data_IF_737303635824
#
_entry.id   IF_737303635824
#
_cell.length_a   1.000
_cell.length_b   1.000
_cell.length_c   1.000
_cell.angle_alpha   90.00
_cell.angle_beta   90.00
_cell.angle_gamma   90.00
#
_symmetry.space_group_name_H-M   'P 1'
#
loop_
_entity.id
_entity.type
_entity.pdbx_description
1 polymer ?
#
# COMPACT_ATOMS: atom_id res chain seq x y z
N UNK A 1 -36.67 -0.20 63.37
CA UNK A 1 -35.71 0.22 63.08
C UNK A 1 -35.59 -1.43 62.10
N UNK A 2 -35.93 -0.41 60.37
CA UNK A 2 -35.57 -1.69 59.38
C UNK A 2 -34.38 -1.34 58.08
N UNK A 3 -33.07 -1.10 58.28
CA UNK A 3 -32.32 -1.03 57.18
C UNK A 3 -33.01 -1.91 55.96
N UNK A 4 -33.50 -1.12 55.06
CA UNK A 4 -33.51 -2.08 53.97
C UNK A 4 -32.26 -2.65 53.09
N UNK A 5 -31.84 -3.43 53.15
CA UNK A 5 -30.33 -3.77 52.44
C UNK A 5 -30.97 -3.18 50.97
N UNK A 6 -30.15 -2.71 50.50
CA UNK A 6 -29.84 -2.64 49.29
C UNK A 6 -29.53 -3.41 48.40
N UNK A 7 -29.75 -4.30 47.68
CA UNK A 7 -29.16 -4.79 46.82
C UNK A 7 -27.44 -4.14 46.67
N UNK A 8 -26.66 -4.53 46.60
CA UNK A 8 -25.10 -3.79 45.67
C UNK A 8 -25.43 -4.49 44.05
N UNK A 9 -25.77 -3.36 43.41
CA UNK A 9 -25.74 -3.62 42.13
C UNK A 9 -24.04 -4.24 41.96
N UNK A 10 -24.07 -5.59 41.05
CA UNK A 10 -23.04 -6.04 40.79
C UNK A 10 -22.48 -4.97 39.85
N UNK A 11 -21.23 -4.26 40.40
CA UNK A 11 -21.14 -3.55 39.29
C UNK A 11 -19.80 -4.20 38.29
N UNK A 12 -20.54 -4.62 36.56
CA UNK A 12 -19.44 -4.83 36.19
C UNK A 12 -18.19 -4.06 36.17
N UNK A 13 -17.03 -4.83 36.55
CA UNK A 13 -15.66 -4.20 36.61
C UNK A 13 -15.08 -4.41 35.47
N UNK A 14 -14.67 -3.08 34.40
CA UNK A 14 -14.15 -3.14 33.41
C UNK A 14 -12.73 -2.71 33.72
N UNK A 15 -12.31 -2.97 32.94
CA UNK A 15 -10.48 -2.79 32.69
C UNK A 15 -9.57 -2.66 31.26
N UNK A 16 -9.14 -2.15 31.38
CA UNK A 16 -7.93 -1.47 30.23
C UNK A 16 -6.90 -2.33 30.08
N UNK A 17 -6.78 -3.44 29.37
CA UNK A 17 -5.50 -4.39 28.84
C UNK A 17 -4.53 -4.22 27.72
N UNK A 18 -3.54 -4.04 27.63
CA UNK A 18 -2.37 -3.54 26.31
C UNK A 18 -1.87 -4.81 26.09
N UNK A 19 -2.18 -5.46 24.99
CA UNK A 19 -1.40 -6.38 24.23
C UNK A 19 -0.69 -6.22 23.66
N UNK A 20 0.61 -6.92 22.72
CA UNK A 20 1.29 -7.06 21.36
C UNK A 20 0.67 -8.41 20.95
N UNK A 21 0.59 -8.76 19.87
CA UNK A 21 0.18 -9.77 18.88
C UNK A 21 1.16 -10.04 17.31
N UNK A 22 2.09 -11.03 17.67
CA UNK A 22 2.28 -11.12 16.41
C UNK A 22 3.91 -10.05 15.80
N UNK A 23 4.32 -9.42 16.93
CA UNK A 23 5.20 -8.63 17.23
C UNK A 23 4.23 -6.88 16.67
N UNK A 24 3.41 -6.58 16.29
CA UNK A 24 2.88 -5.60 16.08
C UNK A 24 1.99 -5.10 17.62
N UNK A 25 1.54 -4.41 17.62
CA UNK A 25 1.06 -3.59 18.77
C UNK A 25 2.19 -2.95 19.80
N UNK A 26 2.02 -2.21 20.57
CA UNK A 26 0.88 -2.50 21.85
C UNK A 26 -0.81 -2.25 20.92
N UNK A 27 -1.87 -2.96 21.45
CA UNK A 27 -3.01 -3.27 21.74
C UNK A 27 -4.07 -2.76 23.05
N UNK A 28 -4.67 -1.79 22.45
CA UNK A 28 -5.61 -1.82 23.85
C UNK A 28 -7.12 -3.15 23.60
N UNK A 29 -7.51 -3.55 24.82
CA UNK A 29 -8.79 -4.55 24.89
C UNK A 29 -9.50 -3.72 26.33
N UNK A 30 -10.92 -3.29 26.23
CA UNK A 30 -11.38 -3.31 27.39
C UNK A 30 -12.14 -4.72 27.59
N UNK A 31 -11.54 -5.28 29.30
CA UNK A 31 -12.15 -6.63 29.85
C UNK A 31 -13.17 -6.34 30.41
N UNK A 32 -14.34 -6.94 30.61
CA UNK A 32 -15.33 -6.50 30.92
C UNK A 32 -15.75 -7.89 31.88
N UNK A 33 -15.79 -8.19 33.55
CA UNK A 33 -15.78 -9.14 34.01
C UNK A 33 -17.82 -9.38 34.28
N UNK A 34 -17.87 -10.27 34.17
CA UNK A 34 -19.24 -10.52 34.49
C UNK A 34 -19.12 -11.62 35.77
N UNK A 35 -19.51 -11.15 36.94
CA UNK A 35 -19.64 -12.00 37.89
C UNK A 35 -20.86 -13.46 37.68
N UNK A 36 -20.04 -14.47 37.29
CA UNK A 36 -20.65 -15.72 36.71
C UNK A 36 -21.74 -16.48 37.73
N UNK A 37 -23.37 -15.76 37.98
CA UNK A 37 -24.42 -16.43 38.75
C UNK A 37 -24.30 -18.16 38.98
N UNK A 38 -23.67 -19.18 38.24
CA UNK A 38 -23.37 -20.15 38.00
C UNK A 38 -22.50 -21.03 37.90
N UNK A 39 -21.06 -20.55 37.83
CA UNK A 39 -20.00 -21.14 37.17
C UNK A 39 -19.25 -20.47 36.10
N UNK A 40 -18.02 -20.41 36.16
CA UNK A 40 -17.09 -19.81 35.47
C UNK A 40 -17.44 -18.50 34.97
N UNK A 41 -16.31 -17.35 35.42
CA UNK A 41 -16.37 -15.88 35.14
C UNK A 41 -16.38 -15.94 33.84
N UNK A 42 -16.91 -15.29 33.52
CA UNK A 42 -17.32 -14.86 32.04
C UNK A 42 -16.63 -13.40 31.51
N UNK A 43 -15.86 -13.39 30.73
CA UNK A 43 -15.27 -12.15 30.08
C UNK A 43 -15.53 -12.16 28.47
N UNK A 44 -15.78 -10.85 28.73
CA UNK A 44 -16.29 -9.85 27.58
C UNK A 44 -14.82 -9.11 26.61
N UNK A 45 -14.37 -9.74 25.68
CA UNK A 45 -13.30 -8.70 25.76
C UNK A 45 -13.37 -7.52 24.19
N UNK A 46 -13.35 -6.82 24.35
CA UNK A 46 -13.74 -5.63 23.39
C UNK A 46 -12.50 -4.67 22.94
N UNK A 47 -11.91 -4.68 21.40
CA UNK A 47 -10.74 -4.18 20.75
C UNK A 47 -11.25 -2.69 20.62
N UNK A 48 -10.54 -1.70 21.61
CA UNK A 48 -10.72 -0.05 21.52
C UNK A 48 -9.66 0.33 20.77
N UNK A 49 -9.15 -0.66 19.90
CA UNK A 49 -8.06 0.05 19.07
C UNK A 49 -6.18 -0.08 19.64
N UNK A 50 -5.22 0.53 19.01
CA UNK A 50 -4.51 0.48 19.26
C UNK A 50 -3.90 1.35 20.77
N UNK A 51 -3.18 0.76 21.39
CA UNK A 51 -2.57 1.61 22.21
C UNK A 51 -2.17 3.08 21.69
N UNK A 52 -2.31 4.33 22.53
CA UNK A 52 -1.56 5.60 21.82
C UNK A 52 -2.74 6.01 20.97
N UNK A 53 -3.51 5.42 20.13
CA UNK A 53 -4.43 6.37 19.48
C UNK A 53 -5.69 5.53 20.18
N UNK A 54 -6.12 5.54 20.91
CA UNK A 54 -7.42 5.31 21.75
C UNK A 54 -8.02 6.62 21.60
N UNK A 55 -9.44 6.74 21.15
CA UNK A 55 -9.98 7.65 20.86
C UNK A 55 -10.88 7.93 22.58
N UNK A 56 -10.45 8.96 23.28
CA UNK A 56 -10.91 9.07 24.23
C UNK A 56 -12.49 9.23 24.81
N UNK A 57 -13.33 9.29 23.56
CA UNK A 57 -14.46 9.64 23.69
C UNK A 57 -15.50 8.83 23.82
N UNK A 58 -14.64 7.37 23.27
CA UNK A 58 -15.48 6.02 23.44
C UNK A 58 -15.03 5.11 25.17
N UNK A 59 -14.11 5.93 25.80
CA UNK A 59 -13.42 5.47 27.17
C UNK A 59 -15.03 6.06 28.22
N UNK A 60 -14.51 5.48 29.63
CA UNK A 60 -14.89 6.38 30.87
C UNK A 60 -13.93 6.98 31.61
N UNK A 61 -14.12 7.64 32.08
CA UNK A 61 -12.98 8.84 33.16
C UNK A 61 -11.82 7.79 33.95
N UNK A 62 -12.65 6.77 34.13
CA UNK A 62 -11.85 5.73 34.92
C UNK A 62 -11.19 4.96 34.36
N UNK A 63 -11.52 4.44 32.94
CA UNK A 63 -10.78 3.60 31.68
C UNK A 63 -9.27 4.74 31.54
N UNK A 64 -9.85 6.14 31.39
CA UNK A 64 -8.44 7.20 30.87
C UNK A 64 -7.78 7.61 32.31
N UNK A 65 -8.50 7.32 33.26
CA UNK A 65 -7.37 7.51 34.33
C UNK A 65 -6.57 6.23 34.55
N UNK A 66 -6.98 5.27 34.74
CA UNK A 66 -6.12 3.66 34.28
C UNK A 66 -5.19 4.18 33.23
N UNK A 67 -5.51 4.14 31.79
CA UNK A 67 -4.39 4.84 30.76
C UNK A 67 -3.51 5.45 31.14
N UNK A 68 -3.80 6.46 31.66
CA UNK A 68 -2.80 7.64 32.42
C UNK A 68 -2.01 6.75 33.45
N UNK A 69 -2.57 6.39 34.15
CA UNK A 69 -1.40 5.75 35.38
C UNK A 69 -0.64 4.30 34.70
N UNK A 70 -1.04 4.25 33.35
CA UNK A 70 -0.24 3.07 32.17
C UNK A 70 0.64 3.58 31.60
N UNK A 71 0.93 5.20 31.61
CA UNK A 71 1.24 5.87 30.48
C UNK A 71 1.11 5.40 29.12
N UNK A 72 -0.21 5.14 29.05
CA UNK A 72 -0.76 4.80 27.70
C UNK A 72 -1.36 6.29 27.42
N UNK A 73 -0.53 6.93 25.61
CA UNK A 73 -1.14 7.71 25.35
C UNK A 73 -2.68 7.76 24.81
N UNK A 74 -3.30 8.78 24.74
CA UNK A 74 -4.71 9.47 24.21
C UNK A 74 -4.50 10.07 23.29
N UNK A 75 -4.75 9.44 21.73
CA UNK A 75 -5.37 10.17 21.15
C UNK A 75 -5.31 11.86 20.61
N UNK A 76 -6.25 12.51 21.51
CA UNK A 76 -6.43 13.67 21.60
C UNK A 76 -5.07 14.68 22.19
N UNK A 77 -4.46 14.02 23.00
CA UNK A 77 -3.02 14.42 23.98
C UNK A 77 -1.90 14.25 23.72
N UNK A 78 -1.83 14.05 22.47
CA UNK A 78 -0.01 14.10 22.05
C UNK A 78 -0.04 14.72 20.37
N UNK A 79 0.92 16.20 20.60
CA UNK A 79 1.43 16.24 19.30
C UNK A 79 2.26 15.14 18.86
N UNK A 80 2.16 14.15 18.03
CA UNK A 80 2.98 13.34 17.50
C UNK A 80 3.45 14.19 16.07
N UNK A 81 4.47 14.15 15.59
CA UNK A 81 5.57 14.59 14.23
C UNK A 81 5.12 13.53 13.60
N UNK A 82 4.84 12.92 12.71
CA UNK A 82 4.27 11.91 11.73
C UNK A 82 5.18 12.61 10.60
N UNK A 83 6.23 11.72 10.40
CA UNK A 83 7.31 12.00 9.44
C UNK A 83 6.80 10.63 7.97
N UNK A 84 6.53 11.19 6.59
CA UNK A 84 6.26 10.10 5.59
C UNK A 84 7.29 10.01 5.30
N UNK A 85 8.49 9.08 5.23
CA UNK A 85 9.56 8.64 4.06
C UNK A 85 9.25 8.17 2.94
N UNK A 86 8.32 7.63 2.87
CA UNK A 86 7.53 7.30 1.30
C UNK A 86 7.87 5.78 0.75
N UNK A 87 8.94 5.36 1.55
CA UNK A 87 9.09 3.55 1.04
C UNK A 87 9.40 2.95 2.64
N UNK A 88 8.55 1.74 3.07
CA UNK A 88 8.72 1.25 3.80
C UNK A 88 10.25 0.79 4.00
N UNK A 89 10.72 -0.13 3.43
CA UNK A 89 12.26 -0.46 4.06
C UNK A 89 12.87 0.98 4.65
N UNK A 90 13.00 1.76 3.91
CA UNK A 90 13.44 2.90 4.50
C UNK A 90 12.91 3.63 5.87
N UNK A 91 11.70 3.52 5.92
CA UNK A 91 11.50 4.21 7.10
C UNK A 91 11.26 2.76 8.40
N UNK A 92 11.57 1.59 8.03
CA UNK A 92 12.14 0.63 9.09
C UNK A 92 13.80 0.51 8.99
N UNK A 93 14.25 1.01 8.59
CA UNK A 93 15.85 1.29 8.50
C UNK A 93 16.10 2.54 9.44
N UNK A 94 15.53 3.49 9.41
CA UNK A 94 15.43 4.50 10.49
C UNK A 94 14.88 4.37 11.46
N UNK A 95 13.59 3.60 11.85
CA UNK A 95 13.01 2.94 13.01
C UNK A 95 14.85 2.21 13.72
N UNK A 96 15.27 1.38 12.88
CA UNK A 96 16.19 0.72 13.44
C UNK A 96 16.95 1.42 14.12
N UNK A 97 17.79 2.68 13.39
CA UNK A 97 18.48 3.51 14.28
C UNK A 97 18.15 4.80 15.52
N UNK A 98 16.78 4.90 14.99
CA UNK A 98 16.44 5.52 16.23
C UNK A 98 16.30 5.02 17.96
N UNK A 99 16.62 6.26 18.46
CA UNK A 99 16.43 5.07 20.31
C UNK A 99 15.13 4.79 20.26
N UNK A 100 15.30 3.76 21.13
CA UNK A 100 13.72 3.10 21.60
C UNK A 100 12.67 3.80 22.32
N UNK A 101 13.14 5.04 23.03
CA UNK A 101 12.25 5.67 23.42
C UNK A 101 11.33 7.19 22.59
N UNK A 102 12.24 7.38 21.24
CA UNK A 102 12.02 7.96 20.43
C UNK A 102 10.92 8.09 19.87
N UNK A 103 10.32 6.44 19.43
CA UNK A 103 9.16 6.30 18.74
C UNK A 103 8.03 6.30 19.66
N UNK A 104 6.98 6.75 18.74
CA UNK A 104 5.57 6.96 19.63
C UNK A 104 5.16 5.63 19.95
N UNK A 105 4.49 5.22 20.90
CA UNK A 105 3.71 4.01 21.10
C UNK A 105 2.36 3.72 19.56
N UNK A 106 2.01 5.00 18.85
CA UNK A 106 0.83 4.80 17.63
C UNK A 106 2.14 4.34 16.07
N UNK A 107 3.57 4.47 17.08
CA UNK A 107 4.47 4.17 14.95
C UNK A 107 4.09 2.83 15.04
N UNK A 108 3.46 2.66 13.45
CA UNK A 108 3.51 1.20 12.74
C UNK A 108 4.33 0.91 11.48
N UNK A 109 5.35 -0.05 12.05
CA UNK A 109 6.32 -0.42 11.46
C UNK A 109 5.74 -1.01 9.78
N UNK A 110 4.43 -1.28 9.53
CA UNK A 110 4.03 -1.88 8.50
C UNK A 110 4.07 -0.40 7.61
N UNK A 111 3.64 0.45 7.73
CA UNK A 111 3.50 2.01 7.31
C UNK A 111 5.19 2.75 6.83
N UNK A 112 5.11 3.54 5.87
CA UNK A 112 6.22 4.24 5.62
C UNK A 112 6.77 5.26 6.60
N UNK A 113 5.66 5.50 7.52
CA UNK A 113 5.40 6.85 8.66
C UNK A 113 6.28 6.22 9.38
N UNK A 114 6.95 7.30 9.92
CA UNK A 114 7.59 7.18 11.54
C UNK A 114 6.44 8.19 12.33
N UNK A 115 5.94 7.86 13.48
CA UNK A 115 5.77 8.37 14.42
C UNK A 115 6.15 8.65 15.92
N UNK A 116 6.85 10.19 15.98
CA UNK A 116 7.98 9.91 17.10
C UNK A 116 6.93 10.64 18.05
N UNK A 117 7.51 10.23 19.05
CA UNK A 117 6.68 10.89 20.78
C UNK A 117 7.58 12.63 20.34
N UNK A 118 6.38 13.34 21.28
CA UNK A 118 6.15 15.41 21.59
C UNK A 118 7.91 14.92 21.99
N UNK A 119 8.78 14.52 23.01
CA UNK A 119 9.60 14.38 23.45
C UNK A 119 11.24 13.73 22.65
N UNK A 120 10.87 13.30 21.35
CA UNK A 120 11.75 13.03 20.67
C UNK A 120 12.83 13.51 20.90
N UNK A 121 14.11 13.01 21.19
CA UNK A 121 15.59 13.81 20.72
C UNK A 121 15.01 14.63 19.30
N UNK A 122 16.20 15.63 19.49
CA UNK A 122 16.52 16.58 18.37
C UNK A 122 16.80 15.86 17.19
N UNK A 123 17.91 14.93 17.38
CA UNK A 123 18.81 13.85 16.55
C UNK A 123 17.85 13.48 15.78
N UNK A 124 16.59 12.91 16.65
CA UNK A 124 15.73 11.76 16.08
C UNK A 124 15.19 12.03 15.04
N UNK A 125 14.35 13.30 15.22
CA UNK A 125 13.59 13.83 14.64
C UNK A 125 14.30 14.47 13.30
N UNK A 126 15.75 14.80 13.02
CA UNK A 126 16.46 15.55 11.87
C UNK A 126 17.07 14.09 11.20
N UNK A 127 17.38 13.12 11.69
CA UNK A 127 17.23 11.75 11.30
C UNK A 127 16.08 11.27 10.43
N UNK A 128 15.27 11.18 10.97
CA UNK A 128 14.12 10.97 10.10
C UNK A 128 13.64 12.05 9.11
N UNK A 129 13.64 12.77 9.23
CA UNK A 129 13.32 14.46 8.22
C UNK A 129 14.53 14.34 7.40
N UNK A 130 15.67 13.78 7.72
CA UNK A 130 17.16 13.85 6.35
C UNK A 130 16.33 12.63 5.53
N UNK A 131 16.15 10.95 6.23
CA UNK A 131 15.81 10.34 5.58
C UNK A 131 14.58 10.69 4.39
N UNK A 132 13.49 11.24 4.66
CA UNK A 132 12.12 11.75 4.01
C UNK A 132 12.85 12.61 2.82
N UNK A 133 13.93 13.63 3.21
CA UNK A 133 14.16 14.76 2.68
C UNK A 133 15.56 14.03 1.14
N UNK A 134 16.06 12.56 1.66
CA UNK A 134 16.84 12.19 0.90
C UNK A 134 15.92 11.10 -0.13
N UNK A 135 14.75 10.72 0.25
CA UNK A 135 13.74 10.29 -0.16
C UNK A 135 13.15 10.86 -1.57
N UNK A 136 12.83 11.92 -1.03
CA UNK A 136 12.45 13.26 -2.12
C UNK A 136 13.21 13.29 -2.82
N UNK A 137 14.33 13.90 -2.67
CA UNK A 137 15.32 13.96 -3.71
C UNK A 137 16.06 12.59 -4.44
N UNK A 138 16.29 11.26 -4.06
CA UNK A 138 15.85 10.27 -4.61
C UNK A 138 15.02 10.41 -5.80
N UNK A 139 13.49 10.23 -4.99
CA UNK A 139 12.84 10.39 -5.93
C UNK A 139 12.01 11.43 -7.22
N UNK A 140 12.78 12.54 -6.76
CA UNK A 140 12.95 13.65 -8.15
C UNK A 140 14.27 13.45 -9.05
N UNK A 141 15.23 12.72 -8.73
CA UNK A 141 16.33 12.21 -9.25
C UNK A 141 16.65 10.98 -9.57
N UNK A 142 15.96 9.85 -9.51
CA UNK A 142 15.72 8.54 -9.87
C UNK A 142 14.32 8.09 -10.37
N UNK A 143 14.11 9.19 -11.74
CA UNK A 143 13.11 8.93 -12.87
C UNK A 143 12.81 9.98 -13.59
N UNK A 144 13.89 10.71 -14.35
CA UNK A 144 13.36 11.56 -15.55
C UNK A 144 13.34 10.55 -16.78
N UNK A 145 12.42 10.19 -16.90
CA UNK A 145 12.34 9.72 -18.50
C UNK A 145 12.00 10.74 -19.56
N UNK A 146 12.92 10.80 -20.42
CA UNK A 146 13.16 11.98 -21.59
C UNK A 146 11.62 12.25 -22.00
N UNK A 147 11.20 13.47 -22.54
CA UNK A 147 9.88 13.41 -23.08
C UNK A 147 10.70 13.74 -24.95
N UNK A 148 10.26 12.89 -25.69
CA UNK A 148 10.05 12.92 -26.85
C UNK A 148 9.79 14.05 -27.40
N UNK A 149 9.86 14.61 -28.48
CA UNK A 149 9.41 15.84 -29.30
C UNK A 149 8.04 15.86 -29.75
N UNK A 150 7.07 14.74 -29.78
CA UNK A 150 5.94 14.00 -30.39
C UNK A 150 5.09 14.53 -28.73
N UNK A 151 5.67 14.10 -27.30
CA UNK A 151 5.35 14.53 -26.27
C UNK A 151 5.03 15.95 -25.59
N UNK A 152 6.13 16.50 -26.21
CA UNK A 152 6.29 17.67 -25.85
C UNK A 152 5.01 18.63 -26.65
N UNK A 153 4.41 18.37 -27.92
CA UNK A 153 3.31 19.46 -28.85
C UNK A 153 2.59 18.64 -27.93
N UNK A 154 2.07 17.53 -27.24
CA UNK A 154 0.81 17.34 -26.78
C UNK A 154 0.62 17.79 -25.22
N UNK A 155 1.33 18.29 -24.22
CA UNK A 155 1.35 18.69 -23.20
C UNK A 155 0.95 20.14 -22.86
N UNK A 156 0.40 20.87 -22.22
CA UNK A 156 0.21 22.02 -22.04
C UNK A 156 1.28 22.70 -21.53
N UNK A 157 2.55 22.98 -21.22
CA UNK A 157 3.49 23.63 -19.86
C UNK A 157 2.81 24.99 -19.79
N UNK A 158 1.56 25.28 -20.18
CA UNK A 158 0.76 26.75 -19.53
C UNK A 158 0.83 26.35 -18.04
N UNK A 159 -0.04 24.97 -17.63
CA UNK A 159 -0.70 24.52 -16.70
C UNK A 159 0.75 23.42 -15.84
N UNK A 160 2.05 22.86 -16.30
CA UNK A 160 2.66 22.00 -16.04
C UNK A 160 4.05 22.77 -16.58
N UNK A 161 5.19 22.18 -15.94
CA UNK A 161 6.42 22.14 -16.64
C UNK A 161 7.27 20.90 -17.02
N UNK A 162 8.73 20.98 -17.41
CA UNK A 162 9.27 19.84 -18.34
C UNK A 162 9.61 18.86 -17.15
N UNK A 163 10.31 19.27 -16.09
CA UNK A 163 10.85 18.38 -14.86
C UNK A 163 9.80 17.59 -14.60
N UNK A 164 8.52 18.40 -13.86
CA UNK A 164 7.47 17.71 -13.48
C UNK A 164 7.33 16.81 -14.44
N UNK A 165 6.86 17.42 -15.70
CA UNK A 165 6.29 16.08 -16.69
C UNK A 165 7.65 14.81 -16.87
N UNK A 166 8.44 15.17 -16.98
CA UNK A 166 9.19 14.14 -17.21
C UNK A 166 9.72 13.04 -16.01
N UNK A 167 9.43 13.74 -14.61
CA UNK A 167 9.19 13.11 -13.39
C UNK A 167 7.70 12.29 -13.55
N UNK A 168 6.80 12.53 -13.60
CA UNK A 168 5.30 12.18 -14.07
C UNK A 168 5.62 10.66 -15.03
N UNK A 169 6.17 10.93 -16.03
CA UNK A 169 6.56 9.93 -17.10
C UNK A 169 7.30 8.93 -16.38
N UNK A 170 8.37 8.89 -16.00
CA UNK A 170 9.08 8.34 -15.50
C UNK A 170 8.56 6.91 -14.27
N UNK A 171 7.84 7.93 -13.14
CA UNK A 171 7.11 7.03 -12.89
C UNK A 171 5.63 6.31 -13.19
N UNK A 172 5.30 6.82 -14.06
CA UNK A 172 3.84 6.09 -14.69
C UNK A 172 4.79 4.74 -15.35
N UNK A 173 5.70 4.76 -16.07
CA UNK A 173 6.29 3.79 -16.55
C UNK A 173 6.69 3.12 -15.74
N UNK A 174 7.51 3.53 -14.57
CA UNK A 174 7.82 2.28 -13.56
C UNK A 174 6.77 1.80 -13.03
N UNK A 175 5.43 1.77 -12.88
CA UNK A 175 4.35 1.12 -12.89
C UNK A 175 4.16 0.73 -13.75
N UNK A 176 4.48 0.07 -14.87
CA UNK A 176 4.91 -0.78 -15.63
C UNK A 176 3.29 -0.36 -17.05
N UNK A 177 2.81 1.05 -17.07
CA UNK A 177 2.39 1.75 -18.35
C UNK A 177 2.79 1.90 -19.37
N UNK A 178 2.82 1.18 -20.43
CA UNK A 178 3.72 1.62 -21.44
C UNK A 178 2.97 3.05 -22.00
N UNK A 179 1.63 3.10 -22.45
CA UNK A 179 1.41 4.90 -22.42
C UNK A 179 1.17 5.55 -21.71
N UNK A 180 2.04 6.10 -21.25
CA UNK A 180 1.76 7.16 -19.95
C UNK A 180 0.66 8.11 -20.17
N UNK A 181 0.51 8.48 -21.44
CA UNK A 181 -0.18 9.86 -21.76
C UNK A 181 -1.95 9.79 -21.83
N UNK A 182 -2.47 8.13 -21.88
CA UNK A 182 -3.24 7.74 -21.52
C UNK A 182 -3.49 7.58 -20.22
N UNK A 183 -2.72 8.30 -19.32
CA UNK A 183 -2.84 8.47 -17.65
C UNK A 183 -2.47 9.44 -17.28
N UNK A 184 -1.84 10.23 -17.82
CA UNK A 184 -1.56 11.79 -17.30
C UNK A 184 -2.28 12.97 -17.76
N UNK A 185 -2.73 13.63 -16.80
CA UNK A 185 -2.88 15.01 -16.85
C UNK A 185 -1.96 15.90 -16.35
N UNK A 186 -2.36 17.34 -16.65
CA UNK A 186 -1.53 18.45 -16.67
C UNK A 186 -1.69 18.59 -14.77
N UNK A 187 -2.69 18.38 -14.42
CA UNK A 187 -2.79 18.30 -12.61
C UNK A 187 -2.04 17.47 -11.58
N UNK A 188 -1.25 16.27 -12.35
CA UNK A 188 -0.56 15.48 -11.56
C UNK A 188 0.66 16.65 -11.59
N UNK A 189 0.47 17.10 -9.76
CA UNK A 189 1.99 17.98 -9.63
C UNK A 189 2.71 17.27 -8.78
N UNK A 190 2.80 15.84 -8.50
CA UNK A 190 3.89 14.90 -7.80
C UNK A 190 3.72 13.39 -8.37
N UNK A 191 5.26 13.17 -8.45
CA UNK A 191 5.22 11.50 -8.72
C UNK A 191 4.61 10.50 -7.88
N UNK A 192 3.86 10.93 -7.21
CA UNK A 192 3.00 10.33 -6.36
C UNK A 192 1.79 9.84 -6.84
N UNK A 193 0.68 11.01 -7.06
CA UNK A 193 -0.37 11.53 -7.53
C UNK A 193 0.19 10.88 -8.98
N UNK A 194 1.26 10.87 -10.09
CA UNK A 194 1.05 9.80 -11.06
C UNK A 194 1.41 8.48 -10.85
N UNK A 195 1.81 7.72 -9.87
CA UNK A 195 2.13 6.72 -9.29
C UNK A 195 0.32 6.04 -9.57
N UNK A 196 -0.39 6.70 -8.10
CA UNK A 196 -1.88 6.45 -7.99
C UNK A 196 -2.90 6.71 -9.35
N UNK A 197 -2.42 7.22 -10.07
CA UNK A 197 -2.84 7.51 -11.44
C UNK A 197 -2.68 6.01 -12.25
N UNK A 198 -1.64 6.01 -12.40
CA UNK A 198 -0.75 4.49 -12.88
C UNK A 198 -1.36 2.87 -12.54
N UNK A 199 -1.86 3.23 -10.57
CA UNK A 199 -2.09 2.30 -10.08
C UNK A 199 -3.57 2.10 -10.77
N UNK A 200 -4.28 2.72 -9.98
CA UNK A 200 -5.77 3.13 -10.72
C UNK A 200 -6.47 2.66 -12.40
N UNK A 201 -5.60 3.16 -13.21
CA UNK A 201 -5.66 3.09 -14.29
C UNK A 201 -5.41 1.15 -14.69
N UNK A 202 -4.42 0.47 -14.09
CA UNK A 202 -4.19 -0.83 -14.32
C UNK A 202 -5.25 -1.70 -13.45
N UNK A 203 -5.71 -1.25 -11.84
CA UNK A 203 -7.08 -1.42 -11.51
C UNK A 203 -8.01 -1.69 -12.66
N UNK A 204 -8.49 -0.47 -13.06
CA UNK A 204 -9.86 -0.62 -14.19
C UNK A 204 -10.36 -1.38 -15.32
N UNK A 205 -8.72 -1.76 -15.82
CA UNK A 205 -8.05 -2.68 -17.01
C UNK A 205 -8.19 -3.67 -16.32
N UNK A 206 -7.97 -4.44 -14.94
CA UNK A 206 -8.56 -5.50 -14.42
C UNK A 206 -10.49 -5.85 -13.77
N UNK A 207 -10.47 -4.88 -13.42
CA UNK A 207 -11.74 -4.42 -12.82
C UNK A 207 -12.90 -5.04 -14.07
N UNK A 208 -12.29 -4.42 -15.39
CA UNK A 208 -13.39 -4.18 -16.37
C UNK A 208 -13.54 -6.06 -17.05
N UNK A 209 -11.87 -6.65 -16.41
CA UNK A 209 -11.98 -8.20 -16.51
C UNK A 209 -13.08 -9.15 -15.83
N UNK A 210 -13.01 -8.57 -14.56
CA UNK A 210 -14.42 -9.15 -13.41
C UNK A 210 -15.55 -9.17 -13.77
N UNK A 211 -15.95 -8.06 -14.40
CA UNK A 211 -17.79 -8.33 -14.42
C UNK A 211 -17.90 -8.82 -15.89
N UNK A 212 -17.57 -9.39 -16.43
CA UNK A 212 -17.72 -9.82 -17.84
C UNK A 212 -16.96 -11.85 -17.48
N UNK A 213 -17.94 -12.71 -16.76
CA UNK A 213 -18.43 -13.95 -17.40
C UNK A 213 -19.05 -14.65 -16.22
N UNK A 214 -20.59 -14.16 -15.92
CA UNK A 214 -21.13 -16.08 -15.19
C UNK A 214 -21.57 -16.80 -16.70
N UNK A 215 -20.86 -17.64 -16.86
CA UNK A 215 -21.06 -18.42 -17.83
C UNK A 215 -19.52 -19.66 -18.88
N UNK A 216 -20.09 -20.71 -18.18
CA UNK A 216 -18.82 -22.32 -18.73
C UNK A 216 -19.51 -21.83 -20.28
N UNK A 217 -18.60 -21.16 -21.33
CA UNK A 217 -19.01 -21.47 -22.54
C UNK A 217 -17.25 -22.36 -22.74
N UNK A 218 -17.80 -23.25 -23.17
CA UNK A 218 -16.23 -23.83 -23.92
C UNK A 218 -16.57 -23.90 -25.20
N UNK A 219 -15.86 -22.39 -25.30
CA UNK A 219 -15.38 -21.89 -26.47
C UNK A 219 -13.66 -22.11 -26.53
N UNK A 220 -12.56 -22.73 -27.12
CA UNK A 220 -11.85 -22.60 -27.83
C UNK A 220 -11.25 -21.30 -27.93
N UNK A 221 -10.49 -20.78 -26.71
CA UNK A 221 -9.92 -19.72 -26.84
C UNK A 221 -8.68 -20.32 -28.08
N UNK A 222 -8.68 -19.70 -29.42
CA UNK A 222 -7.95 -20.25 -30.74
C UNK A 222 -6.59 -19.75 -29.75
N UNK A 223 -5.52 -20.91 -30.02
CA UNK A 223 -3.65 -20.42 -29.92
C UNK A 223 -3.64 -19.57 -30.70
N UNK A 224 -3.86 -18.87 -31.52
CA UNK A 224 -3.55 -17.62 -32.11
C UNK A 224 -3.52 -16.39 -31.75
N UNK A 225 -4.53 -16.49 -30.14
CA UNK A 225 -4.36 -15.16 -29.85
C UNK A 225 -3.38 -15.05 -28.71
N UNK A 226 -3.18 -16.02 -28.26
CA UNK A 226 -1.85 -15.58 -27.30
C UNK A 226 -0.54 -16.01 -27.80
N UNK A 227 -0.28 -15.32 -29.23
CA UNK A 227 0.95 -15.48 -29.35
C UNK A 227 2.53 -14.69 -29.27
N UNK A 228 3.21 -14.94 -28.68
CA UNK A 228 4.09 -13.74 -28.88
C UNK A 228 4.81 -12.95 -29.74
N UNK A 229 5.27 -11.60 -30.06
CA UNK A 229 5.53 -10.53 -30.78
C UNK A 229 6.76 -11.59 -32.21
N UNK A 230 7.43 -12.34 -30.69
CA UNK A 230 8.57 -12.73 -30.90
C UNK A 230 8.52 -14.20 -32.22
N UNK A 231 7.46 -15.34 -31.92
CA UNK A 231 6.70 -15.90 -32.87
C UNK A 231 6.20 -15.15 -33.93
N UNK A 232 5.64 -14.40 -34.23
CA UNK A 232 4.61 -13.29 -35.32
C UNK A 232 6.07 -13.20 -36.06
N UNK A 233 7.23 -12.19 -35.53
CA UNK A 233 8.25 -11.62 -36.38
C UNK A 233 8.73 -13.35 -36.55
N UNK A 234 8.82 -14.36 -36.08
CA UNK A 234 9.72 -15.76 -36.80
C UNK A 234 8.86 -16.29 -37.46
N UNK A 235 7.57 -16.15 -37.76
CA UNK A 235 6.93 -16.85 -38.77
C UNK A 235 6.80 -15.51 -40.35
N UNK A 236 6.67 -14.62 -39.82
CA UNK A 236 7.28 -13.78 -40.72
C UNK A 236 8.74 -13.87 -41.78
N UNK A 237 9.34 -14.33 -41.40
CA UNK A 237 10.71 -14.76 -41.59
C UNK A 237 10.70 -15.82 -41.94
N UNK A 238 9.97 -16.75 -41.43
CA UNK A 238 9.78 -18.57 -41.50
C UNK A 238 9.27 -18.17 -43.04
N UNK A 239 8.20 -17.37 -43.53
CA UNK A 239 7.80 -17.18 -44.35
C UNK A 239 8.31 -16.85 -45.90
N UNK A 240 9.02 -16.01 -45.41
CA UNK A 240 9.95 -15.62 -46.72
C UNK A 240 11.30 -16.66 -46.78
N UNK A 241 11.29 -17.76 -46.06
CA UNK A 241 12.39 -18.85 -47.09
C UNK A 241 13.14 -18.44 -45.81
N UNK A 242 13.29 -18.52 -44.67
CA UNK A 242 14.41 -17.97 -43.64
C UNK A 242 14.03 -19.64 -42.62
N UNK A 243 15.61 -20.45 -42.87
CA UNK A 243 15.12 -21.95 -42.40
C UNK A 243 15.43 -21.66 -40.80
N UNK A 244 16.35 -20.79 -40.41
CA UNK A 244 16.72 -20.28 -38.88
C UNK A 244 15.33 -19.68 -38.39
N UNK A 245 14.30 -19.08 -38.96
CA UNK A 245 13.16 -18.88 -38.55
C UNK A 245 11.89 -19.98 -38.18
N UNK A 246 12.03 -20.45 -39.04
CA UNK A 246 11.45 -21.62 -39.51
C UNK A 246 11.98 -23.24 -38.09
N UNK A 247 12.84 -23.13 -37.89
CA UNK A 247 13.91 -24.00 -37.26
C UNK A 247 13.23 -23.38 -35.48
N UNK A 248 13.23 -21.82 -35.08
CA UNK A 248 12.95 -21.68 -33.85
C UNK A 248 11.17 -21.97 -33.89
N UNK A 249 10.80 -21.57 -34.57
CA UNK A 249 9.34 -21.77 -34.44
C UNK A 249 8.38 -23.23 -34.25
N UNK A 250 9.72 -24.53 -34.84
CA UNK A 250 9.43 -25.75 -34.34
C UNK A 250 10.18 -26.30 -33.29
N UNK A 251 11.32 -25.77 -33.40
CA UNK A 251 11.54 -26.54 -31.83
C UNK A 251 11.57 -25.85 -30.15
N UNK A 252 11.74 -24.13 -30.50
CA UNK A 252 11.44 -23.49 -29.29
C UNK A 252 10.01 -22.89 -29.00
N UNK A 253 8.83 -22.47 -30.25
CA UNK A 253 8.15 -22.06 -29.69
C UNK A 253 6.68 -23.13 -29.99
N UNK A 254 7.22 -24.67 -30.48
CA UNK A 254 6.46 -25.77 -30.17
C UNK A 254 5.44 -25.87 -31.46
N UNK A 255 5.48 -24.86 -32.73
CA UNK A 255 4.74 -25.10 -34.02
C UNK A 255 5.06 -26.19 -34.50
N UNK A 256 3.38 -26.50 -35.43
CA UNK A 256 4.12 -27.57 -36.29
C UNK A 256 4.47 -27.40 -37.63
N UNK A 257 5.13 -28.34 -38.77
CA UNK A 257 5.03 -27.60 -39.46
C UNK A 257 3.78 -26.93 -40.80
N UNK A 258 2.73 -27.87 -40.32
CA UNK A 258 1.61 -27.57 -41.03
C UNK A 258 0.83 -26.58 -40.40
N UNK A 259 1.12 -26.07 -39.08
CA UNK A 259 0.78 -24.47 -38.58
C UNK A 259 1.56 -23.44 -39.59
N UNK A 260 2.63 -23.85 -39.54
CA UNK A 260 3.26 -22.72 -40.25
C UNK A 260 2.84 -22.68 -41.67
N UNK A 261 2.86 -23.66 -42.53
CA UNK A 261 2.19 -23.44 -43.23
C UNK A 261 0.94 -22.81 -43.89
N UNK A 262 0.01 -23.67 -42.81
CA UNK A 262 -1.38 -22.98 -43.20
C UNK A 262 -1.52 -21.26 -42.15
N UNK A 263 -0.86 -20.72 -41.27
CA UNK A 263 -1.00 -19.81 -40.40
C UNK A 263 -0.32 -18.38 -41.55
N UNK A 264 -1.75 -17.91 -41.81
CA UNK A 264 -0.98 -16.36 -42.61
C UNK A 264 -0.23 -15.31 -42.33
N UNK A 265 1.02 -15.37 -42.81
CA UNK A 265 2.30 -13.77 -42.34
C UNK A 265 1.03 -12.91 -41.49
N UNK A 266 1.58 -12.70 -40.66
CA UNK A 266 0.82 -11.63 -40.43
C UNK A 266 1.81 -10.01 -40.87
N UNK A 267 0.40 -8.81 -40.55
CA UNK A 267 0.99 -8.20 -41.33
C UNK A 267 2.35 -7.07 -41.45
#
# INVERSE_FOLDING_TARGET
MGRRHRPTEGRLMSTIVTRRVNGSGPYAYRVTYEPASDGDDEHEWEYLGRAGAIDPEILTDDEIAELRAEGIGLARYRDHEVIDVRRLEEANRVRDELPDDALAVADDRRTAEITLTEDAPQAAVELAEAAAEDMVRELEGAGQADLTDAERQRIDFAETDIPTARAAKAAILDEGVDDWTAVWSEDLKTTQEAREAARNNRESIVGDRLDNDEGVSQTTTSAAQTRSEQERQALKYAKQGDDSAREYLLEDAGWTADEIANTPAPA
#
